data_IF_249139569215
#
_entry.id   IF_249139569215
#
_cell.length_a   1.000
_cell.length_b   1.000
_cell.length_c   1.000
_cell.angle_alpha   90.00
_cell.angle_beta   90.00
_cell.angle_gamma   90.00
#
_symmetry.space_group_name_H-M   'P 1'
#
loop_
_entity.id
_entity.type
_entity.pdbx_description
1 polymer ?
#
# COMPACT_ATOMS: atom_id res chain seq x y z
N UNK A 1 -3.03 -16.43 14.26
CA UNK A 1 -3.09 -14.98 13.60
C UNK A 1 -3.84 -15.36 12.49
N UNK A 2 -4.57 -14.32 12.29
CA UNK A 2 -5.61 -14.35 10.65
C UNK A 2 -5.52 -13.05 10.34
N UNK A 3 -5.69 -13.24 9.17
CA UNK A 3 -5.18 -12.04 7.88
C UNK A 3 -6.24 -12.39 6.94
N UNK A 4 -7.37 -11.92 6.98
CA UNK A 4 -8.55 -11.94 6.01
C UNK A 4 -8.94 -11.04 4.84
N UNK A 5 -8.96 -11.54 3.65
CA UNK A 5 -9.45 -9.87 2.35
C UNK A 5 -10.74 -10.19 2.30
N UNK A 6 -12.11 -9.39 2.83
CA UNK A 6 -13.06 -9.45 2.83
C UNK A 6 -13.35 -8.39 1.28
N UNK A 7 -14.16 -8.62 0.74
CA UNK A 7 -14.80 -7.86 -0.59
C UNK A 7 -16.37 -7.12 -0.20
N UNK A 8 -16.12 -5.99 -0.69
CA UNK A 8 -17.59 -5.29 -0.11
C UNK A 8 -17.78 -4.47 -1.84
N UNK A 9 -19.13 -4.04 -1.70
CA UNK A 9 -19.77 -3.12 -3.23
C UNK A 9 -18.88 -1.31 -2.62
N UNK A 10 -19.17 -0.88 -3.36
CA UNK A 10 -18.78 0.91 -3.27
C UNK A 10 -19.92 1.03 -1.91
N UNK A 11 -21.01 0.42 -2.19
CA UNK A 11 -22.12 1.15 -1.15
C UNK A 11 -22.04 0.37 0.24
N UNK A 12 -20.91 -0.40 0.48
CA UNK A 12 -20.92 -0.89 1.51
C UNK A 12 -21.67 -2.29 1.73
N UNK A 13 -21.71 -3.13 0.82
CA UNK A 13 -22.56 -4.39 1.13
C UNK A 13 -21.58 -5.51 0.76
N UNK A 14 -21.59 -6.12 1.66
CA UNK A 14 -20.40 -7.24 1.95
C UNK A 14 -20.77 -8.78 0.86
N UNK A 15 -19.59 -8.64 0.06
CA UNK A 15 -19.90 -9.84 -0.71
C UNK A 15 -18.87 -11.47 -0.49
N UNK A 16 -18.42 -11.39 0.53
CA UNK A 16 -17.69 -12.05 1.22
C UNK A 16 -16.25 -12.15 1.25
N UNK A 17 -15.59 -13.14 1.43
CA UNK A 17 -14.18 -13.76 1.67
C UNK A 17 -13.47 -13.85 0.51
N UNK A 18 -12.51 -13.21 0.19
CA UNK A 18 -11.65 -13.69 -1.16
C UNK A 18 -10.15 -14.51 -0.72
N UNK A 19 -9.48 -13.95 0.38
CA UNK A 19 -8.90 -14.73 0.82
C UNK A 19 -8.86 -15.06 2.80
N UNK A 20 -7.98 -15.88 3.29
CA UNK A 20 -7.91 -16.03 4.34
C UNK A 20 -6.56 -16.61 4.82
N UNK A 21 -5.73 -16.66 5.31
CA UNK A 21 -4.85 -16.62 5.59
C UNK A 21 -4.21 -16.90 7.43
N UNK A 22 -4.10 -18.28 7.68
CA UNK A 22 -4.30 -18.64 9.47
C UNK A 22 -2.84 -18.93 9.45
N UNK A 23 -2.19 -18.52 10.35
CA UNK A 23 -0.60 -19.25 10.88
C UNK A 23 -0.28 -19.05 12.69
N UNK A 24 0.61 -19.71 13.24
CA UNK A 24 1.30 -19.48 14.67
C UNK A 24 2.83 -18.84 14.67
N UNK A 25 2.54 -18.18 15.44
CA UNK A 25 3.92 -17.47 15.70
C UNK A 25 4.51 -18.58 16.11
N UNK A 26 6.30 -18.70 15.88
CA UNK A 26 6.99 -19.38 16.63
C UNK A 26 7.57 -18.61 17.67
N UNK A 27 7.38 -17.20 17.56
CA UNK A 27 8.47 -16.88 18.56
C UNK A 27 8.55 -15.10 18.59
N UNK A 28 9.25 -14.18 19.32
CA UNK A 28 8.89 -13.03 19.15
C UNK A 28 10.18 -12.68 17.78
N UNK A 29 10.23 -12.37 17.02
CA UNK A 29 11.81 -12.07 16.21
C UNK A 29 12.57 -10.46 16.96
N UNK A 30 13.52 -10.62 16.36
CA UNK A 30 14.47 -9.06 16.59
C UNK A 30 14.51 -8.59 15.88
N UNK A 31 14.54 -7.10 15.98
CA UNK A 31 14.23 -6.31 15.04
C UNK A 31 15.53 -5.93 14.05
N UNK A 32 17.05 -6.67 14.93
CA UNK A 32 17.76 -6.85 13.98
C UNK A 32 17.82 -7.71 12.58
N UNK A 33 17.35 -9.16 13.38
CA UNK A 33 17.41 -10.19 12.17
C UNK A 33 16.16 -9.83 11.00
N UNK A 34 14.85 -9.29 11.22
CA UNK A 34 14.16 -8.73 10.31
C UNK A 34 14.57 -8.49 8.88
N UNK A 35 16.02 -7.65 9.13
CA UNK A 35 16.20 -7.17 7.77
C UNK A 35 16.90 -8.23 7.13
N UNK A 36 17.44 -9.45 7.71
CA UNK A 36 18.15 -10.65 6.81
C UNK A 36 17.32 -11.62 6.30
N UNK A 37 15.94 -11.31 6.69
CA UNK A 37 14.86 -12.33 6.34
C UNK A 37 14.48 -12.10 4.84
N UNK A 38 14.29 -12.99 3.73
CA UNK A 38 13.15 -12.44 2.36
C UNK A 38 12.03 -12.00 3.38
N UNK A 39 11.25 -11.18 2.30
CA UNK A 39 10.03 -10.59 2.93
C UNK A 39 8.89 -11.95 3.16
N UNK A 40 8.60 -13.23 2.29
CA UNK A 40 7.82 -14.51 2.11
C UNK A 40 8.31 -14.74 3.85
N UNK A 41 9.26 -14.61 3.98
CA UNK A 41 9.30 -15.29 6.03
C UNK A 41 8.85 -14.25 6.99
N UNK A 42 8.43 -13.12 6.36
CA UNK A 42 7.74 -11.94 6.96
C UNK A 42 6.46 -12.01 7.12
N UNK A 43 5.87 -12.00 8.19
CA UNK A 43 4.11 -11.76 9.09
C UNK A 43 3.51 -10.62 7.81
N UNK A 44 4.68 -9.81 7.02
CA UNK A 44 4.11 -8.64 6.14
C UNK A 44 4.05 -8.93 4.96
N UNK A 45 4.90 -10.46 4.41
CA UNK A 45 4.67 -11.19 2.99
C UNK A 45 2.63 -11.32 2.97
N UNK A 46 1.90 -11.40 4.43
CA UNK A 46 0.21 -11.54 4.08
C UNK A 46 -0.61 -10.45 3.09
N UNK A 47 0.21 -9.15 3.53
CA UNK A 47 -0.36 -7.78 2.06
C UNK A 47 -0.18 -8.28 1.13
N UNK A 48 1.52 -9.08 0.48
CA UNK A 48 1.57 -9.31 -0.80
C UNK A 48 0.40 -10.81 -0.82
N UNK A 49 0.36 -11.71 -0.64
CA UNK A 49 -0.84 -12.85 -0.94
C UNK A 49 -1.78 -12.51 -0.63
N UNK A 50 -2.35 -11.81 -0.16
CA UNK A 50 -3.77 -10.93 -0.13
C UNK A 50 -3.76 -9.71 -1.55
N UNK A 51 -2.81 -9.46 -2.17
CA UNK A 51 -2.72 -8.57 -3.32
C UNK A 51 -2.83 -10.13 -4.10
N UNK A 52 -1.84 -10.65 -4.42
CA UNK A 52 -2.21 -12.02 -5.29
C UNK A 52 -3.59 -12.12 -5.70
N UNK A 53 -4.14 -12.97 -4.45
CA UNK A 53 -5.29 -13.43 -4.69
C UNK A 53 -6.15 -12.56 -5.21
N UNK A 54 -6.44 -11.65 -4.35
CA UNK A 54 -7.74 -10.03 -4.96
C UNK A 54 -6.76 -10.22 -6.59
N UNK A 55 -5.68 -9.98 -7.05
CA UNK A 55 -5.49 -9.67 -8.58
C UNK A 55 -5.62 -10.78 -9.66
N UNK A 56 -5.74 -12.40 -8.77
CA UNK A 56 -6.40 -13.85 -9.39
C UNK A 56 -7.61 -12.95 -9.73
N UNK A 57 -8.83 -12.86 -9.10
CA UNK A 57 -9.91 -12.24 -9.71
C UNK A 57 -10.35 -11.47 -10.11
N UNK A 58 -9.75 -10.10 -9.89
CA UNK A 58 -9.46 -9.16 -10.66
C UNK A 58 -9.86 -9.38 -12.47
N UNK A 59 -8.59 -10.34 -12.88
CA UNK A 59 -8.76 -10.98 -14.04
C UNK A 59 -10.11 -11.92 -14.33
N UNK A 60 -9.94 -12.06 -14.41
CA UNK A 60 -11.81 -13.02 -14.21
C UNK A 60 -12.82 -12.29 -14.27
N UNK A 61 -13.35 -10.90 -13.35
CA UNK A 61 -14.01 -9.92 -13.71
C UNK A 61 -13.74 -8.49 -14.01
N UNK A 62 -12.18 -8.88 -14.92
CA UNK A 62 -12.21 -7.22 -15.64
C UNK A 62 -12.86 -6.20 -16.38
N UNK A 63 -13.49 -7.39 -17.34
CA UNK A 63 -14.95 -6.39 -18.32
C UNK A 63 -15.71 -5.91 -17.29
N UNK A 64 -16.12 -6.34 -16.40
CA UNK A 64 -17.42 -6.19 -15.51
C UNK A 64 -16.82 -5.01 -13.92
N UNK A 65 -15.98 -5.01 -13.30
CA UNK A 65 -15.93 -4.40 -12.46
C UNK A 65 -14.22 -4.16 -12.23
N UNK A 66 -13.85 -3.32 -11.90
CA UNK A 66 -12.53 -2.80 -11.09
C UNK A 66 -12.44 -2.98 -9.23
N UNK A 67 -11.46 -4.13 -9.22
CA UNK A 67 -11.08 -4.04 -7.57
C UNK A 67 -10.18 -3.15 -7.06
N UNK A 68 -10.15 -2.79 -5.75
CA UNK A 68 -9.68 -1.70 -5.39
C UNK A 68 -9.06 -2.43 -3.80
N UNK A 69 -7.95 -2.83 -3.87
CA UNK A 69 -7.27 -3.43 -2.37
C UNK A 69 -7.15 -2.06 -1.20
N UNK A 70 -8.37 -1.84 -0.66
CA UNK A 70 -8.28 -0.74 0.58
C UNK A 70 -7.28 -1.63 1.75
N UNK A 71 -6.46 -1.19 2.56
CA UNK A 71 -5.67 -1.58 3.51
C UNK A 71 -4.76 -0.42 4.46
N UNK A 72 -5.03 -0.54 5.62
CA UNK A 72 -4.13 0.72 6.20
C UNK A 72 -2.62 1.06 5.88
N UNK A 73 -2.03 1.08 7.23
CA UNK A 73 -0.75 1.62 7.77
C UNK A 73 -0.09 0.27 7.01
N UNK A 74 -0.12 -0.71 8.22
CA UNK A 74 0.59 -1.39 7.93
C UNK A 74 0.96 -2.31 6.16
N UNK A 75 -0.18 -2.25 5.29
CA UNK A 75 0.29 -2.83 3.99
C UNK A 75 1.32 -1.73 3.54
N UNK A 76 1.65 -0.48 3.78
CA UNK A 76 2.21 0.35 3.01
C UNK A 76 3.83 0.08 2.92
N UNK A 77 4.05 -1.34 2.31
CA UNK A 77 5.22 -1.79 1.87
C UNK A 77 5.48 -1.63 0.98
N UNK A 78 6.57 -1.71 -0.20
CA UNK A 78 6.89 -1.64 -0.93
C UNK A 78 6.46 -2.85 -1.88
N UNK A 79 6.52 -3.69 -1.56
CA UNK A 79 6.33 -5.01 -1.94
C UNK A 79 4.92 -5.16 -2.63
N UNK A 80 4.30 -4.34 -2.08
CA UNK A 80 2.69 -4.64 -2.26
C UNK A 80 2.70 -3.47 -3.52
N UNK A 81 3.54 -2.53 -3.66
CA UNK A 81 3.17 -1.58 -4.71
C UNK A 81 4.24 -1.97 -6.07
N UNK A 82 5.18 -2.73 -5.68
CA UNK A 82 5.90 -3.42 -6.60
C UNK A 82 5.30 -4.66 -7.37
N UNK A 83 4.50 -5.36 -6.74
CA UNK A 83 3.79 -6.47 -7.18
C UNK A 83 2.95 -6.03 -7.80
N UNK A 84 1.84 -4.50 -7.48
CA UNK A 84 1.07 -3.77 -8.58
C UNK A 84 1.29 -3.43 -9.70
N UNK A 85 2.58 -2.82 -9.64
CA UNK A 85 3.27 -2.22 -10.81
C UNK A 85 3.46 -3.34 -12.22
N UNK A 86 3.93 -4.48 -11.59
CA UNK A 86 4.03 -5.86 -11.86
C UNK A 86 3.01 -6.36 -12.23
N UNK A 87 2.02 -6.45 -12.39
CA UNK A 87 0.51 -6.78 -12.53
C UNK A 87 -0.29 -5.99 -13.17
N UNK A 88 -0.25 -5.63 -14.69
CA UNK A 88 -0.81 -4.76 -15.43
C UNK A 88 -2.72 -4.78 -14.90
N UNK A 89 -2.59 -6.15 -15.07
CA UNK A 89 -4.29 -6.83 -15.58
C UNK A 89 -4.75 -6.80 -14.27
N UNK A 90 -3.95 -6.36 -12.91
CA UNK A 90 -3.70 -6.68 -11.24
C UNK A 90 -5.04 -5.71 -10.58
N UNK A 91 -5.26 -6.00 -9.31
CA UNK A 91 -6.53 -4.79 -8.48
C UNK A 91 -5.41 -3.92 -8.47
N UNK A 92 -6.21 -2.60 -8.35
CA UNK A 92 -5.74 -1.64 -7.66
C UNK A 92 -5.57 -1.28 -6.35
N UNK A 93 -4.86 -0.29 -5.92
CA UNK A 93 -4.21 -0.29 -4.57
C UNK A 93 -4.69 1.20 -3.86
N UNK A 94 -5.60 1.05 -2.29
CA UNK A 94 -5.65 1.80 -1.73
C UNK A 94 -5.29 1.92 -0.30
N UNK A 95 -3.63 2.48 -0.11
CA UNK A 95 -3.47 2.30 0.85
C UNK A 95 -2.98 3.41 1.94
N UNK A 96 -3.15 3.45 3.10
CA UNK A 96 -3.42 4.26 4.07
C UNK A 96 -1.62 4.90 4.71
N UNK A 97 -0.79 5.75 3.87
CA UNK A 97 1.19 5.65 4.16
C UNK A 97 0.85 5.88 5.52
N UNK A 98 1.69 5.06 5.56
CA UNK A 98 2.67 5.42 6.85
C UNK A 98 3.69 6.30 7.16
N UNK A 99 3.47 7.40 7.81
CA UNK A 99 4.40 8.54 8.01
C UNK A 99 6.24 8.63 8.17
N UNK A 100 6.09 7.56 9.26
CA UNK A 100 7.18 7.22 9.84
C UNK A 100 8.27 6.40 9.07
N UNK A 101 7.89 5.92 8.28
CA UNK A 101 8.38 5.11 6.57
C UNK A 101 9.35 6.05 6.40
N UNK A 102 8.93 7.69 6.35
CA UNK A 102 9.78 8.37 5.39
C UNK A 102 10.03 7.98 4.04
N UNK A 103 9.47 7.88 3.36
CA UNK A 103 9.28 7.34 1.76
C UNK A 103 9.86 8.59 0.99
N UNK A 104 10.75 8.46 0.14
CA UNK A 104 11.18 8.96 -0.72
C UNK A 104 10.54 8.93 -1.92
N UNK A 105 10.48 10.04 -2.83
CA UNK A 105 9.81 10.57 -4.09
C UNK A 105 11.02 10.83 -4.98
N UNK A 106 11.20 10.72 -6.25
CA UNK A 106 11.85 10.85 -7.31
C UNK A 106 11.64 11.73 -8.10
N UNK A 107 11.70 12.88 -8.71
CA UNK A 107 11.07 13.67 -9.63
C UNK A 107 11.56 13.27 -11.50
N UNK A 108 10.93 14.01 -11.75
CA UNK A 108 11.92 13.56 -13.60
C UNK A 108 13.53 14.29 -13.79
N UNK A 109 14.14 14.96 -12.80
CA UNK A 109 15.33 15.40 -12.35
C UNK A 109 16.20 14.78 -11.70
N UNK A 110 15.77 13.01 -10.93
CA UNK A 110 16.21 12.09 -10.51
C UNK A 110 16.08 12.99 -8.85
N UNK A 111 15.87 13.89 -8.60
CA UNK A 111 16.06 14.87 -7.48
C UNK A 111 15.20 13.67 -6.53
N UNK A 112 15.61 13.59 -5.24
CA UNK A 112 14.76 13.01 -4.16
C UNK A 112 14.79 13.64 -3.16
N UNK A 113 13.36 13.75 -2.50
CA UNK A 113 13.05 14.55 -1.55
C UNK A 113 11.87 13.82 -1.12
N UNK A 114 11.45 13.78 0.49
CA UNK A 114 10.71 13.16 1.56
C UNK A 114 9.08 13.53 0.86
N UNK A 115 8.15 12.20 0.72
CA UNK A 115 6.31 12.34 0.13
C UNK A 115 5.75 13.25 0.69
N UNK A 116 5.83 13.84 2.23
CA UNK A 116 5.21 14.22 2.67
C UNK A 116 5.88 16.04 2.70
N UNK A 117 6.69 16.06 2.52
CA UNK A 117 7.58 17.76 2.11
C UNK A 117 6.89 18.12 0.38
N UNK A 118 7.28 17.00 -0.23
CA UNK A 118 6.53 17.16 -1.23
C UNK A 118 5.12 17.61 -2.10
N UNK A 119 4.36 16.64 -0.37
CA UNK A 119 2.87 16.67 -0.98
C UNK A 119 2.66 17.95 -0.38
N UNK A 120 2.82 18.01 1.14
CA UNK A 120 2.68 19.84 1.69
C UNK A 120 2.67 21.03 0.60
N UNK A 121 3.37 21.09 -0.45
CA UNK A 121 3.68 22.00 -1.05
C UNK A 121 3.04 22.28 -2.31
N UNK A 122 1.87 21.14 -2.43
CA UNK A 122 0.84 21.24 -3.78
C UNK A 122 0.07 21.68 -3.37
N UNK A 123 -1.13 22.40 -4.41
CA UNK A 123 -2.03 23.52 -4.01
C UNK A 123 -3.27 22.71 -3.12
N UNK A 124 -4.21 23.16 -2.64
CA UNK A 124 -5.40 22.84 -1.88
C UNK A 124 -6.51 22.33 -3.30
N UNK A 125 -6.56 21.31 -3.33
CA UNK A 125 -7.89 20.83 -4.12
C UNK A 125 -9.43 21.08 -3.68
N UNK A 126 -9.39 20.97 -2.49
CA UNK A 126 -10.40 20.99 -2.05
C UNK A 126 -10.50 20.87 -0.19
N UNK A 127 -11.47 20.99 0.53
CA UNK A 127 -11.95 20.95 1.68
C UNK A 127 -12.82 19.94 2.08
N UNK A 128 -12.63 19.74 3.02
CA UNK A 128 -13.90 19.08 3.93
C UNK A 128 -14.21 19.26 5.13
N UNK A 129 -14.95 19.25 5.89
CA UNK A 129 -15.29 19.72 7.32
C UNK A 129 -15.81 18.32 7.21
N UNK A 130 -15.77 17.78 8.65
CA UNK A 130 -15.66 16.21 9.69
C UNK A 130 -15.94 17.25 10.88
N UNK A 131 -17.31 16.29 11.42
CA UNK A 131 -17.24 16.30 12.86
C UNK A 131 -16.29 15.00 13.50
N UNK A 132 -15.80 15.43 14.48
CA UNK A 132 -14.87 14.76 15.39
C UNK A 132 -15.71 14.34 16.85
N UNK A 133 -16.16 13.42 17.00
CA UNK A 133 -16.60 13.04 18.07
C UNK A 133 -15.65 12.96 19.43
N UNK A 134 -16.17 13.10 20.55
CA UNK A 134 -15.83 13.36 21.44
C UNK A 134 -15.13 12.05 21.89
N UNK A 135 -14.50 12.02 22.88
CA UNK A 135 -13.27 10.98 23.08
C UNK A 135 -13.44 11.06 24.94
N UNK A 136 -12.81 10.33 25.98
CA UNK A 136 -12.53 10.37 26.95
C UNK A 136 -11.60 11.69 27.61
N UNK A 137 -10.61 11.48 26.29
CA UNK A 137 -9.85 13.16 26.54
C UNK A 137 -9.90 14.09 25.52
N UNK A 138 -11.11 14.68 25.10
CA UNK A 138 -11.57 15.27 23.95
C UNK A 138 -12.71 15.71 23.77
N UNK A 139 -12.79 16.91 23.57
CA UNK A 139 -14.67 17.40 23.20
C UNK A 139 -15.09 16.79 21.74
N UNK A 140 -16.15 17.12 21.53
CA UNK A 140 -16.39 17.40 20.15
C UNK A 140 -15.99 18.09 19.63
N UNK A 141 -15.70 18.31 18.15
CA UNK A 141 -15.41 19.35 17.51
C UNK A 141 -15.49 19.43 16.00
N UNK A 142 -15.53 20.61 14.94
CA UNK A 142 -15.52 20.38 14.01
C UNK A 142 -13.70 20.64 13.34
N UNK A 143 -13.80 20.14 12.49
CA UNK A 143 -12.13 19.64 11.60
C UNK A 143 -12.42 20.05 10.31
N UNK A 144 -11.53 21.09 9.54
CA UNK A 144 -11.32 20.85 7.74
C UNK A 144 -10.71 20.21 7.69
N UNK A 145 -10.52 19.58 7.12
CA UNK A 145 -9.53 18.59 6.13
C UNK A 145 -9.28 19.24 4.87
N UNK A 146 -8.01 19.66 4.48
CA UNK A 146 -7.41 19.76 2.85
C UNK A 146 -6.67 19.18 2.45
N UNK A 147 -7.37 18.93 1.43
CA UNK A 147 -7.23 17.67 0.13
C UNK A 147 -5.82 18.35 -0.17
N UNK A 148 -4.77 17.34 -0.84
CA UNK A 148 -3.27 17.72 -1.51
C UNK A 148 -3.87 15.98 -2.46
N UNK A 149 -3.22 16.97 -3.73
CA UNK A 149 -2.89 15.26 -4.47
C UNK A 149 -1.73 15.47 -5.21
N UNK A 150 -1.03 14.59 -5.64
CA UNK A 150 0.18 14.51 -6.72
C UNK A 150 0.32 13.26 -7.38
N UNK A 151 1.05 13.31 -8.51
CA UNK A 151 1.30 11.85 -8.98
C UNK A 151 3.07 11.71 -8.44
N UNK A 152 3.46 10.75 -7.78
CA UNK A 152 4.79 10.53 -7.50
C UNK A 152 5.49 9.16 -8.14
N UNK A 153 6.36 9.15 -8.18
CA UNK A 153 7.31 7.69 -8.05
C UNK A 153 8.00 7.60 -7.11
N UNK A 154 7.96 6.53 -6.73
CA UNK A 154 8.26 6.00 -5.05
C UNK A 154 9.67 5.27 -5.41
N UNK A 155 10.78 5.78 -4.86
CA UNK A 155 12.43 4.97 -4.19
C UNK A 155 12.16 3.73 -3.64
N UNK A 156 12.30 2.72 -3.75
CA UNK A 156 12.49 1.83 -3.28
C UNK A 156 13.44 2.04 -2.03
N UNK A 157 13.57 1.24 -0.85
CA UNK A 157 14.08 1.47 0.64
C UNK A 157 15.62 0.81 0.31
N UNK A 158 16.55 1.44 0.57
CA UNK A 158 18.16 0.88 0.15
C UNK A 158 18.70 -0.24 0.70
N UNK A 159 17.82 -0.53 1.79
CA UNK A 159 18.53 -2.08 2.60
C UNK A 159 17.96 -3.24 2.37
N UNK A 160 17.67 -3.43 1.13
CA UNK A 160 16.33 -4.43 1.08
C UNK A 160 17.23 -5.02 -0.30
N UNK A 161 18.53 -5.71 0.23
CA UNK A 161 18.87 -7.09 -1.05
C UNK A 161 18.03 -7.36 -1.37
N UNK A 162 17.37 -6.66 -3.04
CA UNK A 162 15.97 -7.83 -3.69
C UNK A 162 17.16 -8.82 -4.23
N UNK A 163 16.69 -9.92 -3.41
CA UNK A 163 17.25 -11.36 -3.64
C UNK A 163 16.35 -11.80 -4.55
N UNK A 164 16.06 -11.62 -5.65
CA UNK A 164 14.94 -12.79 -6.41
C UNK A 164 15.62 -14.10 -7.05
N UNK A 165 14.92 -15.64 -6.64
CA UNK A 165 15.13 -16.59 -6.80
C UNK A 165 15.98 -16.81 -7.98
N UNK A 166 16.95 -18.07 -7.54
CA UNK A 166 17.69 -18.44 -8.57
C UNK A 166 17.10 -18.64 -10.13
N UNK A 167 17.03 -18.03 -10.91
CA UNK A 167 16.93 -18.53 -12.58
C UNK A 167 15.51 -17.68 -13.04
N UNK A 168 15.02 -16.42 -12.63
CA UNK A 168 14.77 -15.85 -13.39
C UNK A 168 14.95 -14.30 -13.57
N UNK A 169 15.02 -14.46 -15.06
CA UNK A 169 15.95 -13.68 -16.16
C UNK A 169 15.40 -11.94 -15.60
N UNK A 170 14.46 -11.64 -14.88
CA UNK A 170 14.59 -9.91 -14.60
C UNK A 170 14.35 -9.79 -13.47
N UNK A 171 15.70 -9.21 -13.44
CA UNK A 171 16.71 -8.46 -12.39
C UNK A 171 15.64 -6.87 -12.25
N UNK A 172 14.81 -7.14 -11.15
CA UNK A 172 14.53 -5.40 -10.19
C UNK A 172 15.77 -4.71 -10.23
N UNK A 173 16.16 -3.99 -11.17
CA UNK A 173 16.61 -2.49 -11.36
C UNK A 173 16.26 -1.98 -10.26
N UNK A 174 16.52 -0.68 -9.57
CA UNK A 174 15.52 0.37 -8.98
C UNK A 174 15.01 1.11 -10.09
N UNK A 175 13.84 0.78 -10.00
CA UNK A 175 12.73 0.80 -10.82
C UNK A 175 11.99 1.96 -9.96
N UNK A 176 11.62 3.05 -10.24
CA UNK A 176 10.76 4.03 -9.38
C UNK A 176 9.35 3.74 -9.41
N UNK A 177 8.53 3.61 -8.78
CA UNK A 177 6.80 3.33 -8.91
C UNK A 177 6.05 4.58 -9.27
N UNK A 178 5.55 4.67 -10.11
CA UNK A 178 5.06 6.16 -10.84
C UNK A 178 3.01 5.96 -10.17
N UNK A 179 2.81 6.32 -8.96
CA UNK A 179 1.40 6.01 -8.76
C UNK A 179 0.87 7.24 -9.30
N UNK A 180 0.22 7.20 -10.87
CA UNK A 180 -0.59 8.25 -11.18
C UNK A 180 -1.43 7.70 -12.08
N UNK A 181 -3.04 7.70 -11.65
CA UNK A 181 -3.56 7.07 -12.19
C UNK A 181 -5.05 6.92 -11.11
N UNK A 182 -5.94 8.02 -10.89
CA UNK A 182 -6.48 7.79 -9.70
C UNK A 182 -7.45 8.50 -10.11
N UNK A 183 -7.45 9.49 -11.16
CA UNK A 183 -8.51 10.61 -11.35
C UNK A 183 -8.85 10.77 -12.57
N UNK A 184 -9.73 10.09 -13.38
CA UNK A 184 -10.21 9.55 -14.52
C UNK A 184 -11.86 9.52 -14.31
#
# INVERSE_FOLDING_TARGET
MVHDTMAFTESGTPLGLLNVQCWARDGIGSKHERHKKPIEEKESWKWVESYHAVSQVQKRCRNKSLLVVVADREADIHEVFAEQYNTPDGAQLLIRAERSRNRKVVDDKESCEFLWTKLEQQPVIGTREILIPPSEKRSARQAILMVRTMPVTLRPPMLKRICLRSGCGRCWRRKSIRLSELMG
#
